data_IF_143465481836
#
_entry.id   IF_143465481836
#
_cell.length_a   1.000
_cell.length_b   1.000
_cell.length_c   1.000
_cell.angle_alpha   90.00
_cell.angle_beta   90.00
_cell.angle_gamma   90.00
#
_symmetry.space_group_name_H-M   'P 1'
#
loop_
_entity.id
_entity.type
_entity.pdbx_description
1 polymer ?
#
# COMPACT_ATOMS: atom_id res chain seq x y z
N UNK A 1 45.57 -4.43 18.83
CA UNK A 1 46.76 -4.58 19.64
C UNK A 1 47.81 -4.23 18.94
N UNK A 2 48.01 -3.03 18.99
CA UNK A 2 48.95 -2.58 17.98
C UNK A 2 50.28 -1.88 18.98
N UNK A 3 50.51 -1.59 20.24
CA UNK A 3 51.31 -1.49 21.19
C UNK A 3 51.77 -2.40 21.78
N UNK A 4 51.09 -3.68 22.11
CA UNK A 4 51.46 -4.58 22.84
C UNK A 4 53.27 -5.46 22.44
N UNK A 5 54.04 -5.20 21.45
CA UNK A 5 55.14 -5.56 21.42
C UNK A 5 56.23 -4.32 21.25
N UNK A 6 55.83 -3.59 21.63
CA UNK A 6 57.08 -2.07 21.36
C UNK A 6 58.03 -2.36 22.36
N UNK A 7 59.34 -2.09 22.33
CA UNK A 7 60.52 -2.06 22.96
C UNK A 7 60.29 -0.84 24.45
N UNK A 8 60.70 -1.21 25.81
CA UNK A 8 60.61 -0.66 26.66
C UNK A 8 60.49 0.73 26.81
N UNK A 9 61.06 1.46 25.99
CA UNK A 9 60.90 3.13 25.80
C UNK A 9 59.66 3.77 25.13
N UNK A 10 58.99 3.03 24.44
CA UNK A 10 58.34 3.33 23.80
C UNK A 10 56.91 2.84 23.88
N UNK A 11 56.85 1.68 25.12
CA UNK A 11 55.50 1.20 25.90
C UNK A 11 55.27 2.17 26.52
N UNK A 12 56.75 2.14 27.75
CA UNK A 12 56.51 3.26 29.01
C UNK A 12 55.51 4.89 28.59
N UNK A 13 55.24 5.08 27.46
CA UNK A 13 54.52 6.29 26.06
C UNK A 13 53.24 5.84 26.85
N UNK A 14 52.28 4.46 27.08
CA UNK A 14 51.32 4.44 27.20
C UNK A 14 50.89 4.32 28.29
N UNK A 15 51.69 4.62 29.28
CA UNK A 15 51.26 4.61 30.64
C UNK A 15 50.08 5.33 31.15
N UNK A 16 49.08 4.53 31.62
CA UNK A 16 47.63 5.50 31.98
C UNK A 16 47.93 6.95 33.12
N UNK A 17 47.66 7.48 33.00
CA UNK A 17 46.95 8.75 33.23
C UNK A 17 46.49 8.26 35.02
N UNK A 18 47.02 9.05 36.08
CA UNK A 18 46.26 8.84 37.50
C UNK A 18 44.34 8.73 37.00
N UNK A 19 43.76 7.83 38.12
CA UNK A 19 42.42 7.69 37.78
C UNK A 19 41.77 9.01 37.89
N UNK A 20 40.60 9.00 37.36
CA UNK A 20 39.60 10.19 37.54
C UNK A 20 39.15 10.25 38.59
N UNK A 21 39.43 11.79 39.30
CA UNK A 21 38.48 11.82 40.81
C UNK A 21 36.63 11.28 40.26
N UNK A 22 36.38 11.21 41.61
CA UNK A 22 35.16 10.35 41.57
C UNK A 22 34.19 11.52 41.58
N UNK A 23 32.97 11.60 40.62
CA UNK A 23 32.09 12.33 40.76
C UNK A 23 30.86 11.62 40.96
N UNK A 24 29.52 12.51 41.56
CA UNK A 24 28.66 11.31 41.90
C UNK A 24 27.65 11.67 40.59
N UNK A 25 26.43 10.44 40.20
CA UNK A 25 25.77 10.30 39.31
C UNK A 25 24.79 11.62 39.09
N UNK A 26 24.75 12.31 38.28
CA UNK A 26 23.92 13.36 37.21
C UNK A 26 22.68 13.10 37.44
N UNK A 27 22.57 12.03 37.19
CA UNK A 27 20.75 11.35 37.22
C UNK A 27 20.38 10.72 38.07
N UNK A 28 19.87 10.26 38.93
CA UNK A 28 19.08 8.95 39.38
C UNK A 28 19.21 7.59 38.66
N UNK A 29 19.44 6.41 39.11
CA UNK A 29 19.19 5.14 38.17
C UNK A 29 17.81 5.02 37.96
N UNK A 30 17.32 4.33 36.94
CA UNK A 30 15.99 4.22 36.29
C UNK A 30 14.94 4.04 37.32
N UNK A 31 15.29 3.11 38.49
CA UNK A 31 14.37 2.73 39.15
C UNK A 31 14.20 3.27 40.61
N UNK A 32 14.92 4.35 41.01
CA UNK A 32 15.00 5.39 41.70
C UNK A 32 14.63 6.62 41.29
N UNK A 33 13.95 6.83 40.20
CA UNK A 33 13.36 7.98 39.80
C UNK A 33 11.78 8.02 40.17
N UNK A 34 11.52 9.16 40.41
CA UNK A 34 10.40 9.87 41.09
C UNK A 34 9.11 9.69 39.50
N UNK A 35 8.41 9.14 39.18
CA UNK A 35 7.68 9.75 38.07
C UNK A 35 6.94 10.67 38.63
N UNK A 36 6.85 12.16 38.83
CA UNK A 36 5.43 12.81 39.04
C UNK A 36 4.57 12.59 38.22
N UNK A 37 4.09 12.40 36.83
CA UNK A 37 2.87 11.63 36.20
C UNK A 37 3.51 10.39 35.51
N UNK A 38 2.95 9.33 36.22
CA UNK A 38 2.97 8.07 35.54
C UNK A 38 2.49 7.72 34.32
N UNK A 39 2.83 7.22 33.42
CA UNK A 39 1.20 6.42 32.63
C UNK A 39 0.17 5.79 33.20
N UNK A 40 -0.86 6.62 32.99
CA UNK A 40 -2.27 6.12 32.71
C UNK A 40 -2.92 5.76 32.30
N UNK A 41 -4.20 4.92 32.45
CA UNK A 41 -4.99 4.19 31.71
C UNK A 41 -5.79 5.30 30.51
N UNK A 42 -6.72 4.58 29.29
CA UNK A 42 -7.16 5.84 28.50
C UNK A 42 -8.92 6.06 28.83
N UNK A 43 -8.87 5.15 30.43
CA UNK A 43 -10.36 5.67 30.18
C UNK A 43 -11.02 7.29 30.65
N UNK A 44 -10.62 8.04 30.69
CA UNK A 44 -11.01 9.23 30.72
C UNK A 44 -10.93 9.85 29.89
N UNK A 45 -10.59 9.59 28.45
CA UNK A 45 -10.76 9.61 26.46
C UNK A 45 -11.88 9.37 26.18
N UNK A 46 -13.08 7.77 26.99
CA UNK A 46 -13.75 7.25 26.20
C UNK A 46 -14.57 8.94 25.86
N UNK A 47 -15.02 9.49 26.69
CA UNK A 47 -16.36 10.85 26.62
C UNK A 47 -15.81 10.99 25.14
N UNK A 48 -14.66 11.48 24.04
CA UNK A 48 -14.45 11.67 22.90
C UNK A 48 -14.99 11.04 21.81
N UNK A 49 -15.11 9.17 22.23
CA UNK A 49 -15.51 8.94 21.02
C UNK A 49 -16.77 9.60 20.78
N UNK A 50 -17.46 9.11 19.39
CA UNK A 50 -18.44 9.56 18.70
C UNK A 50 -19.97 9.12 19.33
N UNK A 51 -20.89 9.16 19.61
CA UNK A 51 -21.86 8.15 19.43
C UNK A 51 -22.55 7.81 18.56
N UNK A 52 -22.87 6.28 18.75
CA UNK A 52 -23.10 5.68 18.36
C UNK A 52 -24.89 5.98 17.33
N UNK A 53 -25.07 6.62 18.00
CA UNK A 53 -26.48 7.62 17.80
C UNK A 53 -26.21 8.73 16.69
N UNK A 54 -25.36 9.27 16.36
CA UNK A 54 -24.97 10.26 15.90
C UNK A 54 -23.56 9.55 14.52
N UNK A 55 -23.09 8.57 14.56
CA UNK A 55 -22.28 8.14 13.84
C UNK A 55 -22.96 7.59 12.46
N UNK A 56 -22.73 8.16 11.22
CA UNK A 56 -22.96 8.07 10.12
C UNK A 56 -22.55 6.11 10.16
N UNK A 57 -23.46 5.56 8.88
CA UNK A 57 -23.61 4.13 8.35
C UNK A 57 -21.55 4.13 8.36
N UNK A 58 -20.84 2.97 8.23
CA UNK A 58 -20.06 3.05 7.88
C UNK A 58 -19.68 3.02 6.35
N UNK A 59 -18.72 4.60 5.64
CA UNK A 59 -18.69 4.49 4.32
C UNK A 59 -17.54 3.49 3.80
N UNK A 60 -18.18 2.23 3.50
CA UNK A 60 -17.21 1.16 2.96
C UNK A 60 -16.68 2.10 1.36
N UNK A 61 -15.67 2.40 1.39
CA UNK A 61 -15.20 2.21 -0.31
C UNK A 61 -15.40 1.12 -1.01
N UNK A 62 -15.47 1.34 -2.28
CA UNK A 62 -15.59 0.18 -3.01
C UNK A 62 -14.34 -1.11 -3.07
N UNK A 63 -14.60 -1.73 -2.64
CA UNK A 63 -13.66 -3.19 -2.69
C UNK A 63 -13.45 -3.42 -4.45
N UNK A 64 -11.45 -4.48 -4.51
CA UNK A 64 -11.24 -4.48 -5.60
C UNK A 64 -12.46 -5.54 -6.50
N UNK A 65 -13.46 -6.12 -5.84
CA UNK A 65 -14.04 -7.12 -6.37
C UNK A 65 -15.15 -5.95 -7.56
N UNK A 66 -15.65 -5.39 -6.30
CA UNK A 66 -16.90 -4.32 -7.02
C UNK A 66 -16.39 -3.34 -8.15
N UNK A 67 -15.19 -2.54 -7.62
CA UNK A 67 -14.72 -2.54 -9.02
C UNK A 67 -14.66 -3.39 -10.48
N UNK A 68 -14.11 -4.02 -9.75
CA UNK A 68 -13.75 -5.04 -11.34
C UNK A 68 -15.06 -5.22 -11.84
N UNK A 69 -16.16 -5.56 -10.95
CA UNK A 69 -17.56 -5.74 -11.67
C UNK A 69 -18.21 -4.91 -12.69
N UNK A 70 -17.91 -3.69 -11.79
CA UNK A 70 -18.41 -2.44 -12.47
C UNK A 70 -17.60 -1.88 -13.84
N UNK A 71 -16.29 -2.35 -13.94
CA UNK A 71 -15.90 -2.29 -15.30
C UNK A 71 -16.36 -3.05 -16.49
N UNK A 72 -16.54 -4.27 -15.71
CA UNK A 72 -17.00 -5.36 -16.82
C UNK A 72 -18.12 -5.06 -17.27
N UNK A 73 -18.96 -4.64 -16.11
CA UNK A 73 -20.38 -4.08 -16.55
C UNK A 73 -20.50 -2.93 -17.67
N UNK A 74 -19.68 -2.26 -17.59
CA UNK A 74 -19.46 -0.71 -18.39
C UNK A 74 -19.03 -1.50 -19.94
N UNK A 75 -17.94 -2.46 -19.59
CA UNK A 75 -17.44 -2.81 -20.86
C UNK A 75 -18.35 -3.86 -21.58
N UNK A 76 -19.30 -4.53 -21.02
CA UNK A 76 -20.56 -5.17 -21.77
C UNK A 76 -21.09 -4.29 -22.69
N UNK A 77 -22.09 -3.43 -21.86
CA UNK A 77 -22.65 -2.57 -21.78
C UNK A 77 -22.38 -1.69 -23.51
N UNK A 78 -21.22 -0.90 -23.41
CA UNK A 78 -20.22 -0.13 -24.59
C UNK A 78 -20.23 -0.98 -25.16
N UNK A 79 -19.62 -2.46 -25.03
CA UNK A 79 -19.26 -3.83 -26.28
C UNK A 79 -21.13 -3.84 -27.23
N UNK A 80 -22.48 -3.86 -26.23
CA UNK A 80 -23.69 -4.13 -27.05
C UNK A 80 -24.18 -2.46 -27.54
N UNK A 81 -23.85 -1.79 -27.29
CA UNK A 81 -24.05 -0.23 -27.76
C UNK A 81 -23.40 -0.04 -29.81
N UNK A 82 -22.13 -0.76 -29.15
CA UNK A 82 -21.25 -0.33 -30.79
C UNK A 82 -21.91 -1.84 -31.47
N UNK A 83 -21.88 -2.98 -31.26
CA UNK A 83 -22.70 -4.12 -32.00
C UNK A 83 -23.87 -3.53 -32.60
N UNK A 84 -25.14 -3.00 -31.62
CA UNK A 84 -26.35 -2.44 -32.12
C UNK A 84 -26.42 -1.38 -33.54
N UNK A 85 -24.94 -0.37 -32.83
CA UNK A 85 -24.67 0.52 -34.19
C UNK A 85 -24.12 -0.06 -35.79
N UNK A 86 -23.42 -1.11 -34.91
CA UNK A 86 -22.75 -1.67 -36.44
C UNK A 86 -23.78 -2.90 -36.96
N UNK A 87 -25.02 -3.53 -36.65
CA UNK A 87 -25.74 -4.15 -36.92
C UNK A 87 -26.86 -3.38 -38.11
N UNK A 88 -27.06 -2.19 -36.96
CA UNK A 88 -28.20 -0.80 -38.12
C UNK A 88 -27.09 -0.92 -39.65
N UNK A 89 -26.17 -0.79 -39.55
CA UNK A 89 -25.19 -0.33 -40.87
C UNK A 89 -25.15 -1.39 -41.54
N UNK A 90 -25.19 -2.79 -41.03
CA UNK A 90 -24.79 -4.09 -41.63
C UNK A 90 -25.45 -4.99 -42.67
N UNK A 91 -25.70 -4.52 -44.39
CA UNK A 91 -26.68 -4.49 -45.22
C UNK A 91 -26.08 -5.35 -46.45
N UNK A 92 -25.27 -6.71 -46.27
CA UNK A 92 -24.79 -7.35 -47.34
C UNK A 92 -25.44 -7.25 -48.62
N UNK A 93 -26.64 -7.11 -49.14
CA UNK A 93 -27.78 -7.15 -50.00
C UNK A 93 -26.79 -5.23 -50.97
N UNK A 94 -26.91 -4.50 -50.16
CA UNK A 94 -25.99 -3.44 -50.99
C UNK A 94 -24.30 -3.07 -50.78
N UNK A 95 -23.81 -3.75 -50.44
CA UNK A 95 -22.50 -3.82 -50.26
C UNK A 95 -21.61 -4.71 -51.94
N UNK A 96 -21.29 -3.61 -52.20
CA UNK A 96 -20.40 -3.98 -53.35
C UNK A 96 -19.64 -4.88 -53.66
N UNK A 97 -18.76 -5.85 -52.22
CA UNK A 97 -18.01 -6.97 -52.56
C UNK A 97 -18.87 -8.50 -52.70
N UNK A 98 -20.06 -8.45 -52.06
CA UNK A 98 -20.86 -9.14 -52.27
C UNK A 98 -21.85 -9.62 -53.60
N UNK A 99 -21.34 -10.16 -54.51
CA UNK A 99 -21.76 -10.67 -55.92
C UNK A 99 -22.33 -11.98 -55.97
N UNK A 100 -23.28 -12.04 -56.92
CA UNK A 100 -23.77 -13.26 -57.59
C UNK A 100 -24.81 -13.71 -56.57
N UNK A 101 -24.90 -15.54 -57.60
CA UNK A 101 -25.75 -15.50 -56.80
C UNK A 101 -25.65 -16.64 -55.36
N UNK A 102 -26.37 -16.01 -54.44
CA UNK A 102 -26.25 -16.51 -52.94
C UNK A 102 -26.51 -18.16 -52.40
N UNK A 103 -26.82 -18.26 -53.04
CA UNK A 103 -27.10 -19.99 -53.03
C UNK A 103 -26.63 -20.89 -53.69
N UNK A 104 -25.27 -20.40 -54.31
CA UNK A 104 -24.63 -20.93 -54.98
C UNK A 104 -23.14 -20.42 -54.67
N UNK A 105 -22.93 -19.56 -53.92
CA UNK A 105 -21.74 -19.27 -53.10
C UNK A 105 -21.22 -20.25 -52.09
N UNK A 106 -20.02 -20.11 -52.06
CA UNK A 106 -19.66 -21.34 -50.72
C UNK A 106 -18.47 -20.71 -49.78
N UNK A 107 -18.55 -20.25 -48.69
CA UNK A 107 -17.72 -19.61 -47.60
C UNK A 107 -16.54 -20.42 -46.88
N UNK A 108 -15.35 -19.85 -47.46
CA UNK A 108 -14.14 -21.11 -47.05
C UNK A 108 -13.58 -20.02 -46.15
N UNK A 109 -13.11 -20.88 -44.66
CA UNK A 109 -12.34 -19.94 -43.94
C UNK A 109 -11.20 -20.73 -43.66
N UNK A 110 -10.02 -20.10 -42.91
CA UNK A 110 -8.84 -20.51 -42.51
C UNK A 110 -8.31 -21.47 -43.29
N UNK A 111 -7.94 -20.60 -44.38
CA UNK A 111 -6.62 -21.07 -45.02
C UNK A 111 -5.17 -20.98 -44.90
#
# INVERSE_FOLDING_TARGET
KMTQFLPPNLLALFAPRDPIPFLPQLVKLPHEKHYNQPYCGIAPFIRHFEDPRDAPPPTRAETREERLERKRREKIERRQTVLETELKLWDPHNDPNAQGDAFKTLFVARV
#
